data_IF_795413066681
#
_entry.id   IF_795413066681
#
_cell.length_a   1.000
_cell.length_b   1.000
_cell.length_c   1.000
_cell.angle_alpha   90.00
_cell.angle_beta   90.00
_cell.angle_gamma   90.00
#
_symmetry.space_group_name_H-M   'P 1'
#
loop_
_entity.id
_entity.type
_entity.pdbx_description
1 polymer ?
#
# COMPACT_ATOMS: atom_id res chain seq x y z
N UNK A 1 42.76 -21.91 -27.32
CA UNK A 1 43.78 -22.72 -28.26
C UNK A 1 43.15 -24.17 -27.45
N UNK A 2 42.04 -24.94 -28.33
CA UNK A 2 42.24 -26.09 -29.18
C UNK A 2 43.15 -26.76 -28.37
N UNK A 3 42.67 -28.60 -28.58
CA UNK A 3 41.21 -28.68 -29.25
C UNK A 3 40.47 -29.89 -28.67
N UNK A 4 39.66 -30.48 -29.68
CA UNK A 4 39.32 -31.63 -29.41
C UNK A 4 39.82 -32.81 -29.39
N UNK A 5 39.18 -34.19 -28.85
CA UNK A 5 39.24 -35.43 -29.75
C UNK A 5 37.98 -36.50 -29.18
N UNK A 6 37.72 -36.85 -30.29
CA UNK A 6 35.99 -37.61 -30.81
C UNK A 6 36.68 -39.07 -31.33
N UNK A 7 35.09 -39.89 -31.19
CA UNK A 7 34.65 -40.91 -32.14
C UNK A 7 35.72 -42.02 -31.24
N UNK A 8 35.32 -43.17 -31.68
CA UNK A 8 34.16 -44.18 -31.92
C UNK A 8 33.93 -45.20 -31.09
N UNK A 9 32.77 -46.08 -31.28
CA UNK A 9 31.68 -46.23 -32.11
C UNK A 9 30.23 -47.06 -31.93
N UNK A 10 29.25 -47.26 -32.15
CA UNK A 10 28.11 -48.55 -32.75
C UNK A 10 28.16 -49.44 -31.44
N UNK A 11 26.95 -50.42 -31.87
CA UNK A 11 25.22 -49.94 -32.41
C UNK A 11 25.00 -51.43 -31.89
N UNK A 12 23.42 -51.54 -31.92
CA UNK A 12 22.42 -52.46 -32.80
C UNK A 12 21.14 -52.01 -32.26
N UNK A 13 20.56 -51.81 -34.19
CA UNK A 13 19.10 -51.44 -33.49
C UNK A 13 17.87 -53.14 -33.77
N UNK A 14 17.13 -52.89 -33.31
CA UNK A 14 15.84 -54.07 -34.13
C UNK A 14 14.55 -53.05 -33.67
N UNK A 15 13.79 -53.07 -34.74
CA UNK A 15 12.22 -52.45 -35.00
C UNK A 15 11.20 -52.72 -34.41
N UNK A 16 9.72 -52.76 -34.36
CA UNK A 16 8.60 -53.04 -34.79
C UNK A 16 7.85 -52.03 -34.81
N UNK A 17 7.29 -51.82 -35.64
CA UNK A 17 6.29 -50.41 -36.30
C UNK A 17 5.16 -50.85 -35.39
N UNK A 18 4.24 -49.86 -34.78
CA UNK A 18 2.82 -50.13 -35.56
C UNK A 18 2.33 -48.44 -35.74
N UNK A 19 1.31 -49.13 -36.26
CA UNK A 19 0.80 -47.34 -37.54
C UNK A 19 -0.30 -47.22 -36.90
N UNK A 20 -0.76 -45.53 -37.07
CA UNK A 20 -2.14 -45.17 -37.25
C UNK A 20 -2.09 -43.72 -38.19
N UNK A 21 -3.15 -43.73 -39.43
CA UNK A 21 -3.03 -43.09 -39.77
C UNK A 21 -3.38 -41.21 -39.69
N UNK A 22 -3.17 -40.63 -40.37
CA UNK A 22 -3.34 -38.96 -40.60
C UNK A 22 -4.85 -38.98 -41.15
N UNK A 23 -5.67 -38.05 -40.10
CA UNK A 23 -6.97 -37.74 -40.69
C UNK A 23 -6.85 -36.16 -40.58
N UNK A 24 -6.10 -35.01 -41.80
CA UNK A 24 -6.15 -33.95 -41.92
C UNK A 24 -7.78 -33.13 -42.03
N UNK A 25 -8.16 -32.57 -40.96
CA UNK A 25 -9.22 -31.57 -41.00
C UNK A 25 -9.30 -30.05 -41.48
N UNK A 26 -9.23 -29.92 -42.62
CA UNK A 26 -8.78 -28.63 -43.19
C UNK A 26 -9.68 -27.79 -42.51
N UNK A 27 -9.42 -26.95 -41.06
CA UNK A 27 -9.98 -26.11 -40.57
C UNK A 27 -9.72 -24.69 -40.77
N UNK A 28 -9.86 -23.43 -42.36
CA UNK A 28 -9.73 -22.31 -42.40
C UNK A 28 -9.62 -21.69 -41.41
N UNK A 29 -7.96 -21.22 -41.23
CA UNK A 29 -8.07 -19.91 -39.91
C UNK A 29 -8.10 -18.77 -40.61
N UNK A 30 -9.82 -18.34 -40.04
CA UNK A 30 -10.21 -17.30 -40.62
C UNK A 30 -9.35 -15.86 -39.66
N UNK A 31 -8.60 -14.99 -40.50
CA UNK A 31 -7.65 -13.94 -39.46
C UNK A 31 -8.85 -13.18 -39.47
N UNK A 32 -9.77 -13.22 -38.25
CA UNK A 32 -10.59 -12.17 -37.96
C UNK A 32 -9.71 -10.78 -37.16
N UNK A 33 -10.06 -10.22 -38.30
CA UNK A 33 -9.43 -8.71 -38.06
C UNK A 33 -10.14 -8.04 -36.68
N UNK A 34 -9.55 -7.52 -35.97
CA UNK A 34 -10.37 -7.17 -35.09
C UNK A 34 -11.56 -6.00 -35.74
N UNK A 35 -12.24 -5.87 -35.45
CA UNK A 35 -13.28 -5.06 -36.02
C UNK A 35 -13.22 -3.98 -35.38
N UNK A 36 -12.82 -2.38 -35.64
CA UNK A 36 -12.75 -1.56 -35.41
C UNK A 36 -13.39 -0.91 -34.65
N UNK A 37 -14.36 -1.47 -33.79
CA UNK A 37 -15.38 -0.21 -32.42
C UNK A 37 -14.08 0.09 -31.46
N UNK A 38 -13.93 1.21 -32.29
CA UNK A 38 -13.56 2.79 -31.45
C UNK A 38 -13.99 3.06 -29.72
N UNK A 39 -14.51 1.78 -29.15
CA UNK A 39 -14.57 1.94 -27.50
C UNK A 39 -14.03 2.48 -26.46
N UNK A 40 -14.50 3.98 -26.83
CA UNK A 40 -13.91 5.03 -25.60
C UNK A 40 -13.78 3.98 -23.86
N UNK A 41 -12.70 4.75 -23.74
CA UNK A 41 -12.31 4.15 -22.59
C UNK A 41 -13.00 4.54 -21.11
N UNK A 42 -14.11 3.88 -21.19
CA UNK A 42 -15.44 4.17 -20.45
C UNK A 42 -16.01 5.70 -20.50
N UNK A 43 -16.98 5.96 -20.21
CA UNK A 43 -17.50 7.17 -19.66
C UNK A 43 -17.05 7.94 -18.38
N UNK A 44 -16.77 8.75 -18.38
CA UNK A 44 -16.19 9.93 -17.18
C UNK A 44 -17.24 9.52 -16.15
N UNK A 45 -16.61 9.39 -15.04
CA UNK A 45 -17.21 9.33 -13.47
C UNK A 45 -18.16 9.77 -13.29
N UNK A 46 -18.74 9.92 -11.92
CA UNK A 46 -19.71 11.06 -11.28
C UNK A 46 -18.80 11.90 -10.65
N UNK A 47 -18.98 13.06 -11.13
CA UNK A 47 -17.83 14.09 -10.46
C UNK A 47 -16.86 14.46 -11.22
N UNK A 48 -16.53 13.89 -12.12
CA UNK A 48 -15.63 13.98 -12.96
C UNK A 48 -16.53 15.04 -14.50
N UNK A 49 -15.56 15.92 -15.00
CA UNK A 49 -15.39 16.65 -16.56
C UNK A 49 -14.71 17.34 -17.36
N UNK A 50 -14.39 16.98 -18.56
CA UNK A 50 -13.45 17.12 -19.31
C UNK A 50 -13.09 19.28 -19.31
N UNK A 51 -12.04 19.09 -19.28
CA UNK A 51 -11.65 20.94 -19.65
C UNK A 51 -11.94 21.34 -20.94
N UNK A 52 -12.68 22.07 -21.04
CA UNK A 52 -13.06 22.68 -22.63
C UNK A 52 -11.41 22.67 -23.25
N UNK A 53 -12.21 21.98 -24.26
CA UNK A 53 -11.08 21.35 -25.76
C UNK A 53 -10.13 20.64 -25.26
N UNK A 54 -10.25 19.82 -24.06
CA UNK A 54 -9.35 18.85 -23.65
C UNK A 54 -9.36 17.72 -24.58
N UNK A 55 -7.96 17.45 -25.81
CA UNK A 55 -8.18 16.41 -26.48
C UNK A 55 -8.01 14.94 -25.82
N UNK A 56 -8.09 13.81 -26.43
CA UNK A 56 -8.55 12.63 -26.32
C UNK A 56 -7.44 11.95 -26.83
N UNK A 57 -6.18 10.96 -26.04
CA UNK A 57 -5.24 10.30 -25.98
C UNK A 57 -5.83 9.14 -27.13
N UNK A 58 -5.13 8.74 -27.99
CA UNK A 58 -5.52 7.28 -28.19
C UNK A 58 -4.23 6.61 -28.09
N UNK A 59 -4.35 5.37 -27.34
CA UNK A 59 -3.47 4.00 -26.85
C UNK A 59 -3.48 3.27 -28.18
N UNK A 60 -2.13 2.81 -27.69
CA UNK A 60 -1.66 1.36 -28.21
C UNK A 60 -2.66 0.17 -28.62
N UNK A 61 -3.53 -0.03 -27.69
CA UNK A 61 -4.72 -1.00 -27.97
C UNK A 61 -5.18 -0.39 -28.78
N UNK A 62 -5.60 0.97 -29.14
CA UNK A 62 -6.67 1.68 -30.10
C UNK A 62 -7.57 2.45 -29.65
N UNK A 63 -7.65 2.02 -28.20
CA UNK A 63 -8.46 2.71 -27.34
C UNK A 63 -8.51 4.09 -26.84
N UNK A 64 -9.36 5.37 -27.06
CA UNK A 64 -9.02 6.34 -26.50
C UNK A 64 -9.88 7.50 -25.14
N UNK A 65 -9.19 7.95 -24.70
CA UNK A 65 -10.03 8.27 -23.38
C UNK A 65 -9.36 9.85 -23.34
N UNK A 66 -10.21 10.67 -21.93
CA UNK A 66 -9.48 11.37 -21.66
C UNK A 66 -8.62 11.74 -20.83
N UNK A 67 -7.29 12.01 -20.45
CA UNK A 67 -6.87 11.66 -19.63
C UNK A 67 -6.83 12.21 -18.24
N UNK A 68 -6.78 12.09 -16.88
CA UNK A 68 -7.05 12.56 -15.38
C UNK A 68 -6.38 14.27 -15.51
N UNK A 69 -5.61 14.28 -16.14
CA UNK A 69 -4.54 15.65 -15.48
C UNK A 69 -5.49 16.82 -16.86
N UNK A 70 -6.56 15.99 -17.99
CA UNK A 70 -6.84 17.31 -18.35
C UNK A 70 -8.89 17.11 -18.19
N UNK A 71 -9.07 16.52 -16.75
CA UNK A 71 -10.12 17.08 -16.41
C UNK A 71 -10.33 17.58 -15.08
N UNK A 72 -11.78 17.93 -14.84
CA UNK A 72 -11.55 18.51 -13.46
C UNK A 72 -12.71 18.03 -12.58
N UNK A 73 -12.59 18.21 -11.73
CA UNK A 73 -13.54 17.57 -10.45
C UNK A 73 -14.39 18.14 -9.55
N UNK A 74 -15.52 17.78 -8.76
CA UNK A 74 -16.78 18.35 -8.29
C UNK A 74 -17.68 17.46 -7.55
N UNK A 75 -16.58 16.36 -6.88
CA UNK A 75 -17.21 15.61 -5.84
C UNK A 75 -17.68 16.29 -4.57
N UNK A 76 -19.30 15.58 -4.61
CA UNK A 76 -20.18 15.43 -3.73
C UNK A 76 -19.90 14.44 -2.99
N UNK A 77 -20.77 14.03 -1.49
CA UNK A 77 -20.63 12.73 -0.95
C UNK A 77 -21.50 11.54 -1.38
N UNK A 78 -22.47 11.51 -2.70
CA UNK A 78 -22.76 10.73 -3.72
C UNK A 78 -21.80 10.59 -4.59
N UNK A 79 -20.66 11.33 -4.79
CA UNK A 79 -19.63 10.66 -6.04
C UNK A 79 -18.86 9.46 -5.50
N UNK A 80 -18.29 10.28 -4.21
CA UNK A 80 -17.50 9.20 -3.64
C UNK A 80 -17.87 8.39 -2.71
N UNK A 81 -19.51 7.98 -2.68
CA UNK A 81 -19.68 6.84 -2.74
C UNK A 81 -19.88 5.84 -3.73
N UNK A 82 -20.40 6.37 -4.82
CA UNK A 82 -20.00 5.39 -5.90
C UNK A 82 -18.57 4.76 -6.43
N UNK A 83 -17.46 5.62 -5.86
CA UNK A 83 -16.04 5.57 -6.33
C UNK A 83 -16.08 4.42 -4.86
N UNK A 84 -16.19 4.35 -4.12
CA UNK A 84 -15.91 3.27 -2.52
C UNK A 84 -16.86 2.17 -3.17
N UNK A 85 -18.04 2.21 -3.39
CA UNK A 85 -18.61 1.12 -4.47
C UNK A 85 -18.01 0.29 -5.35
N UNK A 86 -17.43 0.71 -5.74
CA UNK A 86 -16.54 0.08 -6.89
C UNK A 86 -15.14 -0.48 -6.29
N UNK A 87 -15.13 0.00 -4.81
CA UNK A 87 -13.76 -0.68 -4.46
C UNK A 87 -14.17 -2.08 -3.41
N UNK A 88 -13.38 -3.06 -3.24
CA UNK A 88 -13.46 -4.32 -2.91
C UNK A 88 -12.39 -4.46 -1.94
N UNK A 89 -12.28 -5.00 -0.72
CA UNK A 89 -11.21 -5.36 0.43
C UNK A 89 -11.60 -6.74 1.20
N UNK A 90 -11.71 -6.19 2.49
CA UNK A 90 -12.22 -7.20 3.59
C UNK A 90 -13.46 -6.69 4.15
N UNK A 91 -14.48 -7.25 4.62
CA UNK A 91 -15.65 -6.98 5.36
C UNK A 91 -15.25 -6.15 6.80
N UNK A 92 -14.35 -6.86 7.12
CA UNK A 92 -13.45 -6.31 8.69
C UNK A 92 -13.11 -4.99 8.27
N UNK A 93 -12.96 -4.25 7.63
CA UNK A 93 -12.58 -2.76 7.50
C UNK A 93 -13.56 -2.29 6.39
N UNK A 94 -15.06 -2.07 6.93
CA UNK A 94 -16.08 -1.26 5.99
C UNK A 94 -15.92 0.10 6.09
N UNK A 95 -15.90 0.75 4.65
CA UNK A 95 -15.45 2.51 4.15
C UNK A 95 -16.95 3.08 4.27
N UNK A 96 -16.83 4.02 5.50
CA UNK A 96 -17.77 4.83 5.22
C UNK A 96 -17.43 5.96 4.58
N UNK A 97 -18.47 6.49 4.13
CA UNK A 97 -18.44 7.97 2.97
C UNK A 97 -19.09 8.96 3.81
N UNK A 98 -18.67 10.08 4.31
CA UNK A 98 -19.63 11.12 5.31
C UNK A 98 -19.65 12.19 4.94
N UNK A 99 -20.41 13.03 5.63
CA UNK A 99 -20.17 14.97 5.35
C UNK A 99 -20.24 15.42 6.59
N UNK A 100 -19.80 16.15 6.73
CA UNK A 100 -19.67 17.24 8.03
C UNK A 100 -19.74 18.52 7.26
N UNK A 101 -19.75 19.65 8.63
CA UNK A 101 -19.46 21.26 8.10
C UNK A 101 -18.28 21.86 7.59
N UNK A 102 -17.22 20.96 7.51
CA UNK A 102 -16.19 20.70 7.20
C UNK A 102 -15.94 19.41 5.33
N UNK A 103 -17.09 19.28 4.93
CA UNK A 103 -16.93 18.48 3.88
C UNK A 103 -16.96 16.86 4.45
N UNK A 104 -16.68 16.27 3.01
CA UNK A 104 -17.02 14.82 2.75
C UNK A 104 -16.19 14.56 3.49
N UNK A 105 -15.77 13.10 4.27
CA UNK A 105 -14.65 12.12 4.73
C UNK A 105 -15.14 11.34 4.71
N UNK A 106 -14.54 10.29 4.52
CA UNK A 106 -13.77 8.89 4.51
C UNK A 106 -13.24 8.75 6.16
N UNK A 107 -13.93 7.24 6.52
CA UNK A 107 -13.97 6.89 7.96
C UNK A 107 -13.79 5.48 7.93
N UNK A 108 -12.66 4.75 8.38
CA UNK A 108 -12.36 3.00 8.26
C UNK A 108 -13.28 2.54 9.40
N UNK A 109 -14.02 1.71 9.67
CA UNK A 109 -14.62 0.98 10.78
C UNK A 109 -13.49 0.06 10.96
N UNK A 110 -13.07 -0.92 11.93
CA UNK A 110 -12.86 -2.09 12.16
C UNK A 110 -13.64 -2.99 12.90
N UNK A 111 -13.97 -4.10 12.56
CA UNK A 111 -14.69 -5.38 12.70
C UNK A 111 -14.03 -6.18 13.68
N UNK A 112 -13.52 -6.40 14.92
CA UNK A 112 -13.07 -7.25 15.56
C UNK A 112 -13.30 -7.69 16.86
N UNK A 113 -12.83 -8.93 17.57
CA UNK A 113 -13.11 -8.87 19.02
C UNK A 113 -12.53 -8.01 19.95
N UNK A 114 -13.59 -7.92 21.03
CA UNK A 114 -13.33 -7.14 21.98
C UNK A 114 -11.43 -7.65 22.83
N UNK A 115 -10.51 -6.97 22.58
CA UNK A 115 -9.26 -7.78 23.16
C UNK A 115 -8.96 -7.78 24.80
N UNK A 116 -10.34 -6.68 25.77
CA UNK A 116 -10.08 -6.50 27.03
C UNK A 116 -10.51 -7.43 27.91
N UNK A 117 -12.19 -7.82 27.33
CA UNK A 117 -12.50 -8.96 28.76
C UNK A 117 -12.36 -10.56 28.56
N UNK A 118 -11.66 -10.83 30.11
CA UNK A 118 -10.78 -12.00 30.14
C UNK A 118 -11.68 -13.21 30.47
N UNK A 119 -13.27 -12.28 30.65
CA UNK A 119 -14.40 -13.39 31.22
C UNK A 119 -15.37 -13.93 30.02
N UNK A 120 -15.47 -13.12 28.59
CA UNK A 120 -16.56 -13.18 27.87
C UNK A 120 -16.76 -14.22 27.18
N UNK A 121 -17.23 -15.01 27.85
CA UNK A 121 -17.89 -16.82 27.04
C UNK A 121 -18.96 -16.09 25.47
N UNK A 122 -18.76 -14.93 25.45
CA UNK A 122 -19.51 -14.37 24.10
C UNK A 122 -17.91 -14.17 23.22
N UNK A 123 -17.61 -14.17 22.44
CA UNK A 123 -16.85 -13.57 21.21
C UNK A 123 -18.06 -12.45 20.22
N UNK A 124 -18.21 -11.35 21.02
CA UNK A 124 -18.60 -10.75 20.29
C UNK A 124 -17.74 -9.72 19.50
N UNK A 125 -17.96 -9.60 18.22
CA UNK A 125 -17.66 -8.65 17.58
C UNK A 125 -17.96 -7.28 17.83
N UNK A 126 -16.53 -6.42 17.71
CA UNK A 126 -17.04 -4.86 18.48
C UNK A 126 -16.59 -4.19 16.58
N UNK A 127 -17.63 -3.15 16.39
CA UNK A 127 -17.11 -2.14 15.64
C UNK A 127 -16.74 -0.97 15.77
N UNK A 128 -15.32 -0.38 15.78
CA UNK A 128 -14.93 0.62 16.20
C UNK A 128 -14.33 1.58 14.98
N UNK A 129 -14.29 2.75 15.43
CA UNK A 129 -14.24 3.64 14.24
C UNK A 129 -12.71 4.60 14.07
N UNK A 130 -12.12 4.53 13.14
CA UNK A 130 -10.33 4.64 12.66
C UNK A 130 -11.02 6.43 12.60
N UNK A 131 -9.98 7.19 12.67
CA UNK A 131 -9.38 8.68 12.03
C UNK A 131 -10.95 9.40 10.93
N UNK A 132 -11.41 10.38 10.92
CA UNK A 132 -11.96 10.70 9.83
C UNK A 132 -10.59 11.34 8.64
N UNK A 133 -10.94 10.95 7.41
CA UNK A 133 -9.63 11.18 6.26
C UNK A 133 -10.74 12.61 5.26
N UNK A 134 -10.21 13.82 5.05
CA UNK A 134 -10.94 14.68 4.38
C UNK A 134 -10.82 14.29 2.68
N UNK A 135 -11.78 14.84 1.93
CA UNK A 135 -11.97 14.41 0.63
C UNK A 135 -12.23 15.76 0.47
N UNK A 136 -11.34 16.53 -0.33
CA UNK A 136 -11.77 17.91 -0.76
C UNK A 136 -12.56 17.50 -2.58
N UNK A 137 -13.31 18.47 -2.50
CA UNK A 137 -14.64 18.32 -3.90
C UNK A 137 -13.32 18.52 -5.10
N UNK A 138 -12.26 18.95 -5.00
CA UNK A 138 -11.26 18.95 -6.42
C UNK A 138 -10.40 17.98 -6.49
N UNK A 139 -10.36 17.17 -5.62
CA UNK A 139 -9.47 15.81 -5.69
C UNK A 139 -9.90 14.89 -6.99
N UNK A 140 -8.72 14.70 -7.73
CA UNK A 140 -9.20 13.70 -8.76
C UNK A 140 -9.58 11.84 -8.53
N UNK A 141 -10.33 11.57 -8.74
CA UNK A 141 -10.72 10.15 -8.48
C UNK A 141 -9.92 9.35 -7.92
N UNK A 142 -8.62 8.76 -9.26
CA UNK A 142 -7.89 8.28 -8.19
C UNK A 142 -7.08 8.10 -6.82
N UNK A 143 -6.93 9.95 -6.95
CA UNK A 143 -6.21 10.58 -5.25
C UNK A 143 -7.01 9.81 -4.62
N UNK A 144 -9.06 9.93 -4.47
CA UNK A 144 -9.90 9.31 -3.75
C UNK A 144 -9.60 7.77 -3.64
N UNK A 145 -9.29 7.38 -4.28
CA UNK A 145 -8.93 5.38 -3.95
C UNK A 145 -8.10 5.77 -3.76
N UNK A 146 -6.49 6.28 -4.21
CA UNK A 146 -5.46 6.36 -3.04
C UNK A 146 -5.98 6.83 -1.38
N UNK A 147 -6.82 7.62 -1.36
CA UNK A 147 -7.17 7.87 -0.02
C UNK A 147 -7.49 6.68 0.53
N UNK A 148 -9.08 6.57 0.16
CA UNK A 148 -9.30 4.95 0.57
C UNK A 148 -8.53 3.73 1.10
N UNK A 149 -7.54 3.23 -0.19
CA UNK A 149 -6.41 2.87 0.56
C UNK A 149 -5.14 2.96 1.42
N UNK A 150 -4.86 4.27 1.52
CA UNK A 150 -4.07 4.65 2.62
C UNK A 150 -4.90 4.46 4.14
N UNK A 151 -6.04 4.92 4.36
CA UNK A 151 -6.77 4.70 4.95
C UNK A 151 -7.07 3.47 5.56
N UNK A 152 -7.12 2.70 5.02
CA UNK A 152 -7.22 0.77 5.30
C UNK A 152 -5.67 0.56 5.67
N UNK A 153 -4.47 0.80 4.88
CA UNK A 153 -3.42 0.86 5.42
C UNK A 153 -2.81 0.95 6.93
N UNK A 154 -3.34 2.46 7.42
CA UNK A 154 -3.38 2.87 8.43
C UNK A 154 -3.85 2.30 9.48
N UNK A 155 -5.54 1.85 9.34
CA UNK A 155 -6.16 1.31 9.99
C UNK A 155 -5.71 0.04 10.15
N UNK A 156 -5.03 -1.03 9.51
CA UNK A 156 -4.46 -2.19 9.68
C UNK A 156 -3.28 -1.99 10.49
N UNK A 157 -2.41 -0.75 9.88
CA UNK A 157 -1.49 -0.50 11.25
C UNK A 157 -1.53 -0.07 12.66
N UNK A 158 -2.38 0.40 13.00
CA UNK A 158 -3.07 0.51 14.66
C UNK A 158 -3.04 -0.58 14.45
N UNK A 159 -3.74 -1.75 14.13
CA UNK A 159 -4.47 -3.45 14.62
C UNK A 159 -3.04 -4.46 14.87
N UNK A 160 -1.86 -4.47 13.57
CA UNK A 160 -0.64 -4.85 13.93
C UNK A 160 0.38 -4.40 15.16
N UNK A 161 0.24 -3.16 15.35
CA UNK A 161 0.70 -2.32 16.60
C UNK A 161 0.37 -2.81 17.81
N UNK A 162 -0.87 -3.35 17.97
CA UNK A 162 -1.70 -3.91 19.28
C UNK A 162 -1.48 -5.43 19.16
N UNK A 163 -1.35 -5.85 18.17
CA UNK A 163 -1.05 -7.32 17.82
C UNK A 163 0.30 -7.64 17.86
N UNK A 164 1.28 -6.71 18.12
CA UNK A 164 1.99 -7.07 18.80
C UNK A 164 2.16 -7.48 20.23
N UNK A 165 2.52 -8.56 20.64
CA UNK A 165 2.50 -8.36 22.24
C UNK A 165 3.92 -8.97 22.81
N UNK A 166 4.92 -8.60 24.16
CA UNK A 166 5.52 -8.69 24.59
C UNK A 166 5.35 -9.71 26.16
N UNK A 167 5.56 -10.79 26.90
CA UNK A 167 5.16 -11.21 27.89
C UNK A 167 6.67 -11.08 28.67
N UNK A 168 5.76 -10.34 29.61
CA UNK A 168 7.08 -10.44 30.79
C UNK A 168 6.85 -11.87 31.97
N UNK A 169 6.94 -11.18 33.10
CA UNK A 169 7.12 -12.93 34.36
C UNK A 169 5.43 -13.18 34.62
N UNK A 170 5.01 -11.79 35.04
CA UNK A 170 3.13 -12.21 35.33
C UNK A 170 1.91 -11.17 34.04
N UNK A 171 2.68 -10.59 33.48
CA UNK A 171 1.94 -9.79 32.56
C UNK A 171 2.54 -9.48 30.69
N UNK A 172 1.31 -9.65 30.48
CA UNK A 172 1.77 -9.00 28.96
C UNK A 172 1.38 -7.50 28.59
N UNK A 173 2.45 -7.03 27.54
CA UNK A 173 2.12 -5.44 26.61
C UNK A 173 2.36 -5.44 25.59
N UNK A 174 1.86 -4.51 24.91
CA UNK A 174 1.77 -4.19 23.53
C UNK A 174 2.74 -2.68 23.32
N UNK A 175 4.33 -3.23 23.57
CA UNK A 175 5.20 -2.05 23.15
C UNK A 175 5.14 -1.28 22.01
N UNK A 176 4.55 -1.61 21.08
CA UNK A 176 4.00 -0.92 19.81
C UNK A 176 2.86 -0.11 19.53
N UNK A 177 1.88 -0.07 20.82
CA UNK A 177 0.34 0.19 20.77
C UNK A 177 0.35 2.00 20.27
N UNK A 178 -0.69 2.35 19.75
CA UNK A 178 -0.18 3.44 19.41
C UNK A 178 -1.25 4.52 20.32
N UNK A 179 -1.65 4.10 21.58
CA UNK A 179 -2.43 4.43 22.53
C UNK A 179 -1.64 4.95 23.90
N UNK A 180 -0.23 4.55 23.99
CA UNK A 180 0.92 5.05 24.53
C UNK A 180 0.83 6.75 24.75
N UNK A 181 0.24 6.89 26.21
CA UNK A 181 1.17 8.65 26.58
C UNK A 181 1.93 9.49 26.69
N UNK A 182 2.26 9.29 24.77
CA UNK A 182 3.86 10.12 24.21
C UNK A 182 3.86 11.28 24.94
N UNK A 183 3.12 12.04 25.45
CA UNK A 183 3.36 13.69 26.58
C UNK A 183 3.72 12.82 27.54
N UNK A 184 3.53 11.68 28.44
CA UNK A 184 4.03 10.95 29.62
C UNK A 184 5.43 10.74 29.06
N UNK A 185 6.03 9.55 27.84
CA UNK A 185 7.04 9.07 27.03
C UNK A 185 8.09 9.95 27.02
N UNK A 186 7.50 11.26 26.45
CA UNK A 186 8.65 12.29 26.24
C UNK A 186 9.05 13.53 27.22
N UNK A 187 8.45 12.59 28.36
CA UNK A 187 8.84 13.60 29.78
C UNK A 187 9.48 12.36 30.72
N UNK A 188 8.89 11.25 30.24
CA UNK A 188 9.95 10.46 30.74
C UNK A 188 11.17 9.83 29.69
N UNK A 189 11.57 10.67 29.32
CA UNK A 189 12.48 10.32 27.88
C UNK A 189 13.71 9.22 28.21
N UNK A 190 14.42 9.74 29.36
CA UNK A 190 15.62 8.87 29.79
C UNK A 190 15.64 7.96 30.65
N UNK A 191 13.95 7.15 30.60
CA UNK A 191 13.56 6.22 31.26
C UNK A 191 13.14 5.15 30.30
N UNK A 192 12.83 5.51 29.17
CA UNK A 192 12.58 4.62 27.84
C UNK A 192 13.78 4.80 27.04
N UNK A 193 14.59 5.97 27.34
CA UNK A 193 16.07 5.95 26.34
C UNK A 193 17.04 4.67 26.20
N UNK A 194 17.35 3.85 25.13
CA UNK A 194 18.19 3.13 25.11
C UNK A 194 20.09 3.24 25.55
N UNK A 195 19.81 2.78 27.20
CA UNK A 195 21.70 2.73 27.70
C UNK A 195 22.06 2.04 26.32
N UNK A 196 23.75 2.27 26.05
CA UNK A 196 24.17 1.40 25.12
C UNK A 196 23.81 0.11 24.93
N UNK A 197 23.81 -0.59 23.66
CA UNK A 197 23.10 -1.51 23.56
C UNK A 197 23.21 -2.52 23.87
N UNK A 198 23.14 -3.75 24.89
CA UNK A 198 23.65 -4.75 24.94
C UNK A 198 23.71 -5.92 23.78
N UNK A 199 25.00 -6.25 23.85
CA UNK A 199 24.62 -7.07 22.43
C UNK A 199 24.10 -8.19 22.96
N UNK A 200 23.33 -9.30 22.40
CA UNK A 200 23.50 -10.22 22.56
C UNK A 200 24.37 -11.67 21.91
N UNK A 201 23.99 -12.62 22.63
CA UNK A 201 24.20 -13.93 22.11
C UNK A 201 23.41 -14.37 20.89
N UNK A 202 23.67 -15.35 19.77
CA UNK A 202 22.64 -16.35 19.17
C UNK A 202 21.69 -16.59 19.90
N UNK A 203 22.11 -17.72 21.02
CA UNK A 203 21.50 -18.36 21.90
C UNK A 203 20.49 -17.07 23.06
N UNK A 204 20.54 -16.19 22.99
CA UNK A 204 19.55 -15.32 23.94
C UNK A 204 18.63 -15.03 22.82
N UNK A 205 18.42 -14.55 21.94
CA UNK A 205 17.60 -13.90 20.40
C UNK A 205 16.53 -15.51 20.49
N UNK A 206 16.66 -16.60 21.05
CA UNK A 206 15.63 -17.53 20.80
C UNK A 206 15.04 -17.56 21.93
N UNK A 207 15.41 -17.26 23.18
CA UNK A 207 14.73 -16.58 24.49
C UNK A 207 14.29 -15.71 24.48
N UNK A 208 14.74 -14.11 23.60
CA UNK A 208 13.56 -13.24 23.30
C UNK A 208 12.70 -13.27 21.98
N UNK A 209 12.38 -14.33 21.66
CA UNK A 209 11.68 -14.24 20.54
C UNK A 209 10.30 -15.61 21.52
N UNK A 210 10.76 -16.32 22.32
CA UNK A 210 9.73 -16.67 23.06
C UNK A 210 8.98 -15.74 23.90
N UNK A 211 9.82 -14.59 24.32
CA UNK A 211 8.68 -13.79 24.84
C UNK A 211 7.45 -12.92 24.21
N UNK A 212 7.68 -13.17 22.27
CA UNK A 212 6.79 -12.56 21.73
C UNK A 212 6.02 -13.59 21.58
N UNK A 213 4.59 -12.82 21.06
CA UNK A 213 3.43 -13.23 20.22
C UNK A 213 2.95 -11.91 19.28
N UNK A 214 2.55 -12.52 17.82
CA UNK A 214 1.94 -11.44 16.97
C UNK A 214 0.54 -12.00 16.68
N UNK A 215 -0.60 -11.83 16.98
CA UNK A 215 -1.62 -11.84 16.68
C UNK A 215 -1.75 -13.46 17.26
N UNK A 216 -1.44 -13.97 18.63
CA UNK A 216 -1.20 -15.36 19.09
C UNK A 216 -0.34 -16.13 18.32
N UNK A 217 0.30 -15.58 17.13
CA UNK A 217 1.18 -16.67 16.74
C UNK A 217 2.40 -16.50 17.71
N UNK A 218 3.02 -17.56 17.26
CA UNK A 218 4.51 -17.51 17.87
C UNK A 218 5.85 -17.26 16.86
N UNK A 219 7.38 -16.93 17.42
CA UNK A 219 8.14 -16.92 16.38
C UNK A 219 9.12 -17.90 16.69
N UNK A 220 9.58 -18.45 15.28
CA UNK A 220 10.59 -19.01 15.79
C UNK A 220 11.67 -18.94 14.59
N UNK A 221 13.05 -18.89 15.51
CA UNK A 221 13.79 -18.36 14.82
C UNK A 221 14.38 -20.16 13.71
N UNK A 222 14.06 -19.40 12.78
CA UNK A 222 14.71 -20.57 11.61
C UNK A 222 16.48 -20.55 11.36
N UNK A 223 16.89 -19.57 11.18
CA UNK A 223 18.19 -19.46 10.74
C UNK A 223 18.52 -17.65 10.92
N UNK A 224 19.84 -17.94 11.16
CA UNK A 224 20.99 -16.62 11.43
C UNK A 224 22.48 -16.36 11.01
N UNK A 225 22.65 -15.97 10.35
CA UNK A 225 24.08 -15.54 9.65
C UNK A 225 24.44 -13.66 9.51
N UNK A 226 26.01 -13.95 9.94
CA UNK A 226 26.74 -12.95 10.19
C UNK A 226 26.93 -12.75 8.78
N UNK A 227 27.02 -11.47 8.36
CA UNK A 227 27.95 -10.99 6.65
C UNK A 227 28.95 -10.06 6.95
N UNK A 228 29.53 -9.92 5.48
CA UNK A 228 30.99 -9.63 5.67
C UNK A 228 31.43 -8.09 6.34
N UNK A 229 29.85 -7.72 6.25
CA UNK A 229 29.93 -6.04 6.69
C UNK A 229 29.67 -5.93 8.06
N UNK A 230 29.92 -7.32 9.29
CA UNK A 230 29.27 -7.39 10.40
C UNK A 230 27.98 -7.30 10.63
N UNK A 231 26.98 -6.78 9.99
CA UNK A 231 25.69 -7.42 9.88
C UNK A 231 25.05 -8.32 9.84
N UNK A 232 23.81 -8.71 10.73
CA UNK A 232 23.45 -9.99 10.46
C UNK A 232 21.80 -10.02 9.87
N UNK A 233 21.63 -11.19 9.34
CA UNK A 233 20.36 -11.84 8.58
C UNK A 233 19.96 -12.70 9.42
N UNK A 234 18.59 -12.78 9.77
CA UNK A 234 17.50 -13.80 10.35
C UNK A 234 16.36 -14.43 9.74
N UNK A 235 16.35 -15.62 9.75
CA UNK A 235 14.59 -15.78 9.00
C UNK A 235 14.30 -15.99 9.82
N UNK A 236 13.01 -15.94 10.10
CA UNK A 236 12.08 -15.84 11.37
C UNK A 236 10.59 -16.18 11.04
N UNK A 237 10.23 -17.51 11.38
CA UNK A 237 8.98 -17.89 11.04
C UNK A 237 7.91 -17.89 11.93
N UNK A 238 6.90 -17.58 11.48
CA UNK A 238 5.58 -16.99 11.94
C UNK A 238 4.73 -18.77 12.31
N UNK A 239 4.58 -18.71 13.27
CA UNK A 239 3.76 -19.88 13.27
C UNK A 239 2.53 -19.81 13.89
N UNK A 240 1.16 -19.68 13.31
CA UNK A 240 -0.28 -19.08 13.39
C UNK A 240 -0.62 -20.57 14.62
N UNK A 241 -1.59 -20.21 15.38
CA UNK A 241 -2.15 -20.57 16.88
C UNK A 241 -3.73 -21.07 16.58
N UNK A 242 -4.44 -21.59 16.88
CA UNK A 242 -5.77 -21.79 16.79
C UNK A 242 -6.33 -19.95 17.35
N UNK A 243 -5.68 -19.38 17.63
CA UNK A 243 -6.07 -17.96 18.47
C UNK A 243 -5.97 -17.19 17.10
N UNK A 244 -4.89 -17.18 16.35
CA UNK A 244 -4.69 -16.23 15.10
C UNK A 244 -5.52 -16.15 14.41
N UNK A 245 -5.80 -14.88 13.99
CA UNK A 245 -7.33 -14.54 13.46
C UNK A 245 -6.73 -13.51 12.19
N UNK A 246 -5.81 -13.33 11.77
CA UNK A 246 -5.08 -12.57 10.84
C UNK A 246 -4.74 -13.51 9.64
N UNK A 247 -5.79 -12.95 8.41
CA UNK A 247 -6.04 -13.77 7.17
C UNK A 247 -4.62 -14.27 6.57
N UNK A 248 -3.83 -13.16 6.72
CA UNK A 248 -2.63 -13.37 5.82
C UNK A 248 -1.99 -14.17 6.63
N UNK A 249 -1.66 -14.56 8.11
CA UNK A 249 -1.40 -15.78 8.80
C UNK A 249 -1.77 -17.24 8.53
N UNK A 250 -3.45 -17.17 8.81
CA UNK A 250 -4.17 -18.15 8.73
C UNK A 250 -4.30 -18.73 7.09
N UNK A 251 -4.58 -17.89 5.79
CA UNK A 251 -5.16 -18.43 5.37
C UNK A 251 -3.50 -19.06 4.25
N UNK A 252 -2.25 -18.40 4.89
CA UNK A 252 -1.01 -18.79 3.64
C UNK A 252 -1.04 -20.33 3.07
N UNK A 253 -0.67 -20.94 2.71
CA UNK A 253 -0.53 -22.52 1.52
C UNK A 253 0.95 -22.65 1.80
N UNK A 254 2.09 -21.60 2.20
CA UNK A 254 3.25 -22.25 2.71
C UNK A 254 3.63 -21.13 4.12
N UNK A 255 4.93 -22.01 4.80
CA UNK A 255 5.18 -20.75 5.91
C UNK A 255 5.40 -20.02 5.96
N UNK A 256 4.88 -18.85 6.78
CA UNK A 256 4.97 -17.08 6.76
C UNK A 256 6.63 -17.04 7.63
N UNK A 257 7.32 -16.65 7.03
CA UNK A 257 9.21 -16.56 6.92
C UNK A 257 8.85 -14.56 6.93
N UNK A 258 9.79 -14.22 7.67
CA UNK A 258 9.86 -12.52 7.29
C UNK A 258 11.69 -12.61 7.79
N UNK A 259 12.62 -12.62 6.93
CA UNK A 259 14.11 -12.07 6.88
C UNK A 259 14.21 -10.65 7.27
N UNK A 260 15.05 -10.49 8.60
CA UNK A 260 15.50 -9.26 8.70
C UNK A 260 16.84 -9.19 8.74
N UNK A 261 17.30 -7.51 8.61
CA UNK A 261 18.10 -7.51 8.88
C UNK A 261 18.85 -6.82 10.00
N UNK A 262 19.65 -7.16 10.75
CA UNK A 262 20.23 -6.11 11.79
C UNK A 262 21.41 -5.57 11.71
N UNK A 263 21.40 -4.32 11.75
CA UNK A 263 23.30 -3.24 12.24
C UNK A 263 23.64 -4.05 13.28
N UNK A 264 23.03 -4.32 14.52
CA UNK A 264 23.81 -5.26 15.61
C UNK A 264 23.13 -5.95 16.57
N UNK A 265 23.31 -6.92 17.06
CA UNK A 265 22.94 -8.04 17.44
C UNK A 265 22.65 -7.93 18.89
N UNK A 266 21.22 -7.01 19.00
CA UNK A 266 20.49 -6.44 20.27
C UNK A 266 18.95 -6.75 20.04
N UNK A 267 18.28 -7.31 21.38
CA UNK A 267 17.27 -7.60 21.55
C UNK A 267 16.14 -5.85 20.61
N UNK A 268 16.47 -4.92 21.43
CA UNK A 268 15.96 -3.08 20.44
C UNK A 268 15.99 -3.72 19.01
N UNK A 269 16.51 -3.54 18.27
CA UNK A 269 16.82 -3.91 16.92
C UNK A 269 16.16 -4.83 16.64
N UNK A 270 16.17 -6.44 16.69
CA UNK A 270 15.31 -7.10 16.73
C UNK A 270 13.58 -6.90 17.10
N UNK A 271 13.16 -6.29 18.35
CA UNK A 271 11.80 -5.69 18.13
C UNK A 271 11.19 -4.85 16.66
N UNK A 272 12.21 -3.72 16.86
CA UNK A 272 11.59 -2.78 15.88
C UNK A 272 11.76 -3.86 14.42
N UNK A 273 12.64 -3.99 14.05
CA UNK A 273 12.82 -5.09 13.06
C UNK A 273 11.64 -6.03 12.86
N UNK A 274 11.28 -6.36 13.70
CA UNK A 274 10.07 -7.12 13.52
C UNK A 274 8.57 -6.79 13.21
N UNK A 275 8.66 -5.72 14.14
CA UNK A 275 7.66 -4.78 14.02
C UNK A 275 7.24 -4.11 13.00
N UNK A 276 8.59 -3.53 11.76
CA UNK A 276 8.52 -3.41 10.52
C UNK A 276 8.17 -4.17 9.68
N UNK A 277 9.02 -5.76 9.87
CA UNK A 277 8.14 -6.91 8.59
C UNK A 277 6.59 -7.56 9.02
N UNK A 278 6.23 -6.99 10.03
CA UNK A 278 4.69 -7.48 10.50
C UNK A 278 4.02 -6.31 9.48
N UNK A 279 3.94 -5.26 9.61
CA UNK A 279 3.76 -4.00 9.18
C UNK A 279 3.64 -4.55 7.83
N UNK A 280 4.88 -4.54 6.94
CA UNK A 280 5.04 -4.69 5.37
C UNK A 280 4.74 -6.42 5.12
N UNK A 281 3.66 -7.11 5.82
CA UNK A 281 3.13 -8.26 5.64
C UNK A 281 1.79 -8.23 5.46
N UNK A 282 1.39 -7.35 6.33
CA UNK A 282 -0.26 -6.81 6.66
C UNK A 282 -0.53 -5.67 5.09
N UNK A 283 0.93 -4.80 5.03
CA UNK A 283 0.65 -4.05 3.58
C UNK A 283 0.36 -4.99 2.02
N UNK A 284 1.54 -5.67 2.32
CA UNK A 284 1.23 -6.89 1.19
C UNK A 284 -0.08 -7.33 1.29
N UNK A 285 -0.52 -7.79 2.11
CA UNK A 285 -1.98 -8.55 2.28
C UNK A 285 -3.08 -7.21 1.65
N UNK A 286 -3.27 -5.96 1.86
CA UNK A 286 -3.83 -5.04 1.45
C UNK A 286 -3.17 -4.82 0.06
N UNK A 287 -1.87 -4.72 -0.72
CA UNK A 287 -1.95 -4.22 -1.72
C UNK A 287 -2.32 -5.81 -2.80
N UNK A 288 -2.64 -7.19 -2.10
CA UNK A 288 -2.91 -8.32 -3.06
C UNK A 288 -4.22 -8.20 -3.26
N UNK A 289 -5.12 -7.54 -1.91
CA UNK A 289 -6.33 -7.76 -2.10
C UNK A 289 -7.37 -6.36 -2.29
N UNK A 290 -6.61 -5.48 -2.40
CA UNK A 290 -7.30 -4.23 -1.80
C UNK A 290 -7.52 -3.94 -3.89
N UNK A 291 -8.91 -3.87 -4.63
CA UNK A 291 -9.04 -3.14 -6.17
C UNK A 291 -10.14 -2.61 -5.83
N UNK A 292 -9.78 -1.24 -7.28
CA UNK A 292 -11.38 -1.32 -7.98
C UNK A 292 -11.59 -1.44 -9.20
N UNK A 293 -13.09 -1.67 -9.40
CA UNK A 293 -13.84 -2.12 -10.59
C UNK A 293 -12.79 -4.10 -10.70
N UNK A 294 -12.27 -4.42 -9.59
CA UNK A 294 -11.71 -5.69 -9.44
C UNK A 294 -9.99 -5.66 -10.55
N UNK A 295 -9.68 -4.01 -10.85
CA UNK A 295 -8.44 -3.76 -10.90
C UNK A 295 -7.29 -3.82 -9.78
N UNK A 296 -6.20 -4.60 -8.90
CA UNK A 296 -5.38 -4.74 -8.26
C UNK A 296 -4.49 -3.51 -8.30
N UNK A 297 -4.63 -2.74 -8.37
CA UNK A 297 -3.27 -1.74 -8.99
C UNK A 297 -2.23 -1.85 -7.80
N UNK A 298 -1.98 -2.09 -6.75
CA UNK A 298 -0.86 -1.90 -5.62
C UNK A 298 -0.51 -3.39 -5.73
N UNK A 299 -1.09 -4.64 -6.03
CA UNK A 299 -0.07 -5.66 -6.65
C UNK A 299 1.04 -5.42 -7.33
N UNK A 300 1.84 -6.48 -6.94
CA UNK A 300 3.57 -7.03 -7.29
C UNK A 300 2.91 -7.61 -8.60
N UNK A 301 1.74 -8.07 -8.41
CA UNK A 301 1.74 -9.05 -9.96
C UNK A 301 1.27 -8.19 -11.02
N UNK A 302 0.95 -6.59 -11.06
CA UNK A 302 0.88 -5.90 -11.65
C UNK A 302 2.60 -5.47 -12.12
N UNK A 303 2.73 -5.68 -13.88
CA UNK A 303 3.93 -5.12 -14.24
C UNK A 303 4.27 -3.40 -14.13
N UNK A 304 4.92 -3.24 -13.71
CA UNK A 304 5.53 -1.92 -13.45
C UNK A 304 5.69 -0.93 -14.45
N UNK A 305 6.45 -1.93 -15.66
CA UNK A 305 7.09 -1.43 -16.81
C UNK A 305 5.30 -0.68 -17.94
N UNK A 306 4.93 -1.94 -17.45
CA UNK A 306 3.20 -1.54 -18.36
C UNK A 306 2.50 -0.57 -17.90
N UNK A 307 2.48 -0.25 -16.35
CA UNK A 307 2.02 1.09 -15.58
C UNK A 307 2.71 2.13 -16.07
N UNK A 308 4.16 2.23 -16.56
CA UNK A 308 4.94 2.95 -17.04
C UNK A 308 4.40 3.29 -18.54
N UNK A 309 4.42 2.79 -19.08
CA UNK A 309 4.72 2.81 -20.48
C UNK A 309 2.63 3.20 -21.24
N UNK A 310 2.24 2.87 -20.56
CA UNK A 310 0.18 3.81 -20.06
C UNK A 310 0.86 4.87 -19.93
N UNK A 311 1.35 5.49 -18.61
CA UNK A 311 1.95 6.25 -18.18
C UNK A 311 2.42 7.82 -19.41
N UNK A 312 3.56 6.77 -20.15
CA UNK A 312 3.98 7.79 -20.97
C UNK A 312 3.07 8.20 -22.38
N UNK A 313 2.11 7.19 -22.32
CA UNK A 313 0.99 8.17 -23.38
C UNK A 313 0.23 8.30 -22.96
N UNK A 314 -0.31 8.45 -22.05
CA UNK A 314 -1.33 9.37 -21.26
C UNK A 314 -0.47 10.39 -20.93
N UNK A 315 0.83 10.84 -20.88
CA UNK A 315 1.27 12.47 -20.26
C UNK A 315 1.85 12.99 -21.61
N UNK A 316 1.06 12.21 -22.99
CA UNK A 316 1.58 12.74 -24.56
C UNK A 316 1.45 14.73 -23.96
N UNK A 317 2.10 15.61 -24.17
CA UNK A 317 2.03 17.22 -24.11
C UNK A 317 0.91 17.41 -24.94
N UNK A 318 -0.13 18.73 -24.80
CA UNK A 318 -1.07 19.13 -26.07
C UNK A 318 -0.30 19.69 -27.16
N UNK A 319 -0.74 19.33 -28.25
CA UNK A 319 -0.10 19.82 -29.62
C UNK A 319 -0.18 21.75 -29.34
N UNK A 320 0.81 22.38 -30.42
CA UNK A 320 0.60 23.45 -30.25
C UNK A 320 -0.47 24.33 -30.98
N UNK A 321 -1.38 23.33 -31.57
CA UNK A 321 -2.67 23.92 -31.93
C UNK A 321 -3.44 24.42 -31.10
N UNK A 322 -3.69 23.34 -29.85
CA UNK A 322 -4.36 23.47 -28.74
C UNK A 322 -3.99 24.65 -28.01
N UNK A 323 -3.83 25.39 -28.38
CA UNK A 323 -3.56 26.76 -27.62
C UNK A 323 -4.47 27.39 -26.47
N UNK A 324 -5.96 26.82 -26.96
CA UNK A 324 -7.01 27.54 -26.12
C UNK A 324 -7.41 26.15 -24.63
N UNK A 325 -6.82 25.39 -25.13
CA UNK A 325 -7.23 24.19 -24.16
C UNK A 325 -5.48 24.40 -23.01
N UNK A 326 -4.34 24.87 -23.60
CA UNK A 326 -3.44 24.65 -22.76
C UNK A 326 -3.57 25.86 -21.88
N UNK A 327 -3.81 27.13 -22.34
CA UNK A 327 -4.85 28.49 -21.20
C UNK A 327 -5.80 27.90 -20.35
N UNK A 328 -6.40 27.14 -20.98
CA UNK A 328 -7.61 26.64 -19.69
C UNK A 328 -7.02 25.79 -18.36
N UNK A 329 -5.94 24.86 -19.36
CA UNK A 329 -5.60 24.18 -18.32
C UNK A 329 -4.46 24.46 -17.07
N UNK A 330 -3.63 25.78 -17.74
CA UNK A 330 -3.04 26.18 -16.62
C UNK A 330 -3.59 26.75 -15.91
N UNK A 331 -4.86 27.97 -16.42
CA UNK A 331 -5.69 28.19 -14.98
C UNK A 331 -6.25 27.40 -13.96
N UNK A 332 -6.91 26.38 -14.76
CA UNK A 332 -7.51 25.19 -13.61
C UNK A 332 -6.29 24.95 -12.31
N UNK A 333 -5.34 24.18 -13.03
CA UNK A 333 -4.28 24.21 -12.28
C UNK A 333 -3.61 25.31 -10.83
N UNK A 334 -3.58 26.73 -11.54
CA UNK A 334 -3.54 27.58 -10.60
C UNK A 334 -4.36 28.13 -9.77
N UNK A 335 -5.58 27.71 -9.92
CA UNK A 335 -6.86 27.88 -9.01
C UNK A 335 -7.28 26.55 -8.03
N UNK A 336 -6.88 25.66 -8.34
CA UNK A 336 -7.05 24.47 -8.11
C UNK A 336 -6.03 24.82 -6.90
N UNK A 337 -4.53 24.99 -7.19
CA UNK A 337 -3.25 25.03 -6.22
C UNK A 337 -3.56 26.45 -5.24
N UNK A 338 -4.39 27.50 -5.53
CA UNK A 338 -4.67 28.51 -4.51
C UNK A 338 -5.78 27.82 -3.75
N UNK A 339 -6.74 27.34 -3.70
CA UNK A 339 -8.04 26.82 -3.14
C UNK A 339 -7.15 25.97 -1.57
N UNK A 340 -6.03 25.32 -2.05
CA UNK A 340 -5.15 24.33 -0.70
C UNK A 340 -4.22 24.91 -0.16
N UNK A 341 -3.93 26.04 -0.60
CA UNK A 341 -2.90 26.77 0.49
C UNK A 341 -3.48 27.40 2.03
N UNK A 342 -2.76 26.73 2.75
CA UNK A 342 -3.09 27.39 4.05
C UNK A 342 -3.10 28.47 4.85
N UNK A 343 -3.80 28.72 5.10
CA UNK A 343 -4.19 29.98 6.22
C UNK A 343 -3.59 29.79 7.69
N UNK A 344 -2.42 30.54 7.92
CA UNK A 344 -1.33 30.82 9.21
C UNK A 344 -1.97 31.45 10.11
N UNK A 345 -2.73 30.94 11.41
CA UNK A 345 -3.55 31.60 12.14
C UNK A 345 -2.29 32.32 13.47
N UNK A 346 -2.21 33.54 13.60
CA UNK A 346 -1.14 34.24 14.45
C UNK A 346 -0.76 33.39 15.72
N UNK A 347 0.74 33.29 16.24
CA UNK A 347 0.71 32.79 16.75
C UNK A 347 2.32 31.87 17.01
N UNK A 348 2.86 31.03 17.76
CA UNK A 348 4.13 30.51 18.02
C UNK A 348 4.79 29.47 16.91
N UNK A 349 3.11 28.56 16.54
CA UNK A 349 3.41 27.88 15.42
C UNK A 349 3.40 28.69 14.30
N UNK A 350 2.80 29.43 13.77
CA UNK A 350 3.28 29.96 12.42
C UNK A 350 4.42 31.13 12.32
N UNK A 351 4.78 31.51 13.52
CA UNK A 351 6.51 32.10 13.74
C UNK A 351 7.64 31.23 13.65
N UNK A 352 7.29 29.85 13.88
CA UNK A 352 8.15 28.35 13.98
C UNK A 352 7.98 28.24 11.96
N UNK A 353 6.66 27.95 11.57
CA UNK A 353 6.78 27.55 9.66
C UNK A 353 7.57 28.74 9.35
N UNK A 354 7.27 29.41 9.06
CA UNK A 354 7.80 30.56 8.52
C UNK A 354 8.77 30.51 8.95
N UNK A 355 9.91 30.58 9.98
CA UNK A 355 11.39 30.44 9.98
C UNK A 355 11.78 29.39 9.76
N UNK A 356 10.88 28.02 9.43
CA UNK A 356 11.11 26.76 8.56
C UNK A 356 11.18 27.43 7.02
N UNK A 357 10.75 28.26 6.92
CA UNK A 357 10.52 27.75 5.25
C UNK A 357 11.61 29.07 5.04
N UNK A 358 11.92 29.93 5.63
CA UNK A 358 13.19 31.31 4.87
C UNK A 358 14.48 30.13 4.72
N UNK A 359 14.87 28.95 5.33
CA UNK A 359 15.58 27.97 5.18
C UNK A 359 15.78 27.64 3.70
N UNK A 360 14.49 27.51 3.01
CA UNK A 360 14.53 27.62 1.38
C UNK A 360 14.04 28.52 0.45
N UNK A 361 15.50 29.32 0.04
CA UNK A 361 14.97 30.49 -0.32
C UNK A 361 14.99 30.69 -2.01
N UNK A 362 14.70 29.47 -2.61
CA UNK A 362 14.04 29.24 -3.97
C UNK A 362 12.72 28.51 -4.17
N UNK A 363 11.57 28.27 -2.89
CA UNK A 363 10.73 28.06 -3.44
C UNK A 363 9.93 28.45 -4.17
N UNK A 364 9.11 27.50 -5.20
CA UNK A 364 7.89 27.85 -6.49
C UNK A 364 6.93 27.68 -5.77
N UNK A 365 5.81 28.40 -6.11
CA UNK A 365 4.60 28.16 -5.69
C UNK A 365 4.21 29.39 -5.34
N UNK A 366 2.49 28.82 -4.80
CA UNK A 366 2.07 29.32 -3.60
C UNK A 366 2.22 29.32 -2.23
N UNK A 367 2.71 30.63 -1.50
CA UNK A 367 3.39 30.93 0.00
C UNK A 367 1.91 30.66 0.73
N UNK A 368 2.35 29.93 1.63
CA UNK A 368 1.14 30.18 2.93
C UNK A 368 0.39 31.80 3.60
N UNK A 369 -0.85 31.88 2.96
CA UNK A 369 -1.46 33.67 3.51
C UNK A 369 -1.66 33.09 5.04
N UNK A 370 -0.67 34.49 5.86
CA UNK A 370 -1.46 34.95 7.01
C UNK A 370 -2.57 35.43 7.37
N UNK A 371 -3.35 35.33 8.20
CA UNK A 371 -4.61 35.67 8.70
C UNK A 371 -4.53 37.19 9.15
N UNK A 372 -4.97 38.15 8.04
CA UNK A 372 -4.91 39.37 8.61
C UNK A 372 -6.10 40.16 9.24
N UNK A 373 -6.40 39.34 10.20
CA UNK A 373 -7.42 39.98 11.74
C UNK A 373 -6.62 40.32 12.79
#
# INVERSE_FOLDING_TARGET
MLGAVAFFASARCHSIMLTLQSNFIDIGIAVLQPSASSSALSALQTGESAIKYAPQIQLSNGQSCVPQHYLRYSHCRESVEKIVLDIQYCDNYPIFVCEDKGGVYLQIGVIGGDNYPRNSTTHTNKLVYGRKWRVESILPTSEVIQTVFLAIKTAREHEIRELFRFSGVDKTSTPFNNHHDLPVLARLAEQVSQTPAKLCRQAELHIKLQQLSYDHATLRLLEIQQRNNGSWILDIQIVPTAATGLEELVRSTAPVIVSILLTTLCANQLYYQLMDSFIKLSERYIETNFSYRGFKRFSRDIDVLKIADLSLQLRQKPAPSEQRFVKGLQQINYNTDETRVPILAKGALRDKLLLNLERFPELQGIMPLSSEL
#
